data_IF_232164708191
#
_entry.id   IF_232164708191
#
_cell.length_a   1.000
_cell.length_b   1.000
_cell.length_c   1.000
_cell.angle_alpha   90.00
_cell.angle_beta   90.00
_cell.angle_gamma   90.00
#
_symmetry.space_group_name_H-M   'P 1'
#
loop_
_entity.id
_entity.type
_entity.pdbx_description
1 polymer ?
#
# COMPACT_ATOMS: atom_id res chain seq x y z
N UNK A 1 -1.12 -9.12 7.97
CA UNK A 1 -0.51 -10.36 8.11
C UNK A 1 1.02 -10.36 6.35
N UNK A 2 -0.46 -10.57 5.31
CA UNK A 2 0.93 -10.78 3.99
C UNK A 2 1.94 -9.92 4.09
N UNK A 3 1.98 -8.96 3.82
CA UNK A 3 2.69 -7.71 3.65
C UNK A 3 4.11 -8.47 4.69
N UNK A 4 4.15 -8.46 6.21
CA UNK A 4 4.99 -9.16 6.91
C UNK A 4 5.47 -10.43 6.07
N UNK A 5 4.73 -11.27 5.48
CA UNK A 5 5.60 -12.47 4.83
C UNK A 5 6.08 -12.77 3.64
N UNK A 6 5.82 -10.57 3.04
CA UNK A 6 6.72 -10.45 1.97
C UNK A 6 8.27 -9.85 2.39
N UNK A 7 8.28 -9.56 3.48
CA UNK A 7 9.29 -9.10 4.37
C UNK A 7 10.12 -10.43 5.27
N UNK A 8 9.51 -11.49 5.94
CA UNK A 8 9.98 -12.45 6.34
C UNK A 8 10.60 -13.14 4.57
N UNK A 9 10.30 -13.30 3.56
CA UNK A 9 10.48 -13.83 2.57
C UNK A 9 12.15 -13.59 2.08
N UNK A 10 11.95 -11.94 1.90
CA UNK A 10 13.69 -11.28 1.68
C UNK A 10 14.44 -11.87 2.75
N UNK A 11 14.17 -11.91 4.16
CA UNK A 11 14.91 -12.84 5.02
C UNK A 11 15.60 -13.98 5.03
N UNK A 12 14.18 -14.77 4.39
CA UNK A 12 14.22 -16.07 4.29
C UNK A 12 15.32 -16.75 3.41
N UNK A 13 15.59 -15.69 2.68
CA UNK A 13 16.63 -15.90 1.43
C UNK A 13 17.83 -16.08 1.75
N UNK A 14 18.36 -15.59 2.91
CA UNK A 14 19.42 -15.87 3.64
C UNK A 14 20.70 -14.62 2.93
N UNK A 15 21.09 -13.87 2.19
CA UNK A 15 21.78 -13.05 1.32
C UNK A 15 21.86 -11.84 2.19
N UNK A 16 22.71 -11.34 1.51
CA UNK A 16 22.53 -9.77 1.42
C UNK A 16 21.11 -8.89 1.20
N UNK A 17 21.17 -9.51 -0.17
CA UNK A 17 20.07 -9.19 -1.26
C UNK A 17 19.03 -9.04 -0.88
N UNK A 18 18.80 -10.66 -0.18
CA UNK A 18 17.95 -10.45 0.49
C UNK A 18 17.54 -9.76 1.73
N UNK A 19 18.37 -9.12 2.44
CA UNK A 19 18.21 -8.65 3.65
C UNK A 19 18.09 -6.84 2.97
N UNK A 20 19.14 -6.53 2.11
CA UNK A 20 18.68 -5.09 1.52
C UNK A 20 16.86 -5.09 0.79
N UNK A 21 16.76 -6.34 0.03
CA UNK A 21 14.99 -6.12 -0.35
C UNK A 21 14.51 -6.11 1.22
N UNK A 22 14.21 -6.81 1.72
CA UNK A 22 13.73 -6.72 2.82
C UNK A 22 13.38 -5.26 3.70
N UNK A 23 14.35 -4.50 3.90
CA UNK A 23 14.23 -2.76 4.51
C UNK A 23 14.10 -2.20 3.15
N UNK A 24 14.34 -2.17 1.87
CA UNK A 24 13.51 -1.42 1.06
C UNK A 24 12.03 -1.59 1.32
N UNK A 25 11.60 -3.07 1.13
CA UNK A 25 10.18 -2.90 1.24
C UNK A 25 9.74 -2.91 2.59
N UNK A 26 10.19 -2.66 3.50
CA UNK A 26 9.27 -2.59 4.79
C UNK A 26 9.54 -1.06 5.17
N UNK A 27 10.45 0.10 4.91
CA UNK A 27 10.16 1.22 4.33
C UNK A 27 9.19 1.86 3.42
N UNK A 28 9.14 0.94 2.37
CA UNK A 28 7.49 1.36 1.86
C UNK A 28 6.51 1.09 2.13
N UNK A 29 6.55 -0.05 2.88
CA UNK A 29 5.74 -0.81 4.06
C UNK A 29 5.02 -0.09 4.63
N UNK A 30 5.69 0.84 5.54
CA UNK A 30 5.49 1.81 6.36
C UNK A 30 5.22 3.16 5.72
N UNK A 31 5.33 3.66 4.97
CA UNK A 31 4.72 5.19 4.18
C UNK A 31 3.85 4.59 3.59
N UNK A 32 3.41 3.26 2.95
CA UNK A 32 1.73 2.84 2.38
C UNK A 32 0.65 2.63 3.73
N UNK A 33 1.40 2.60 5.02
CA UNK A 33 0.61 2.40 6.20
C UNK A 33 -0.21 3.54 6.42
N UNK A 34 1.41 4.36 6.70
CA UNK A 34 0.97 5.85 7.63
C UNK A 34 -0.30 6.54 6.44
N UNK A 35 -0.21 6.77 5.47
CA UNK A 35 -1.24 6.81 3.99
C UNK A 35 -2.40 6.33 4.13
N UNK A 36 -2.49 5.07 4.45
CA UNK A 36 -4.10 4.39 4.34
C UNK A 36 -4.74 4.47 6.14
N UNK A 37 -3.68 4.42 7.54
CA UNK A 37 -4.07 4.80 8.35
C UNK A 37 -4.63 6.01 8.64
N UNK A 38 -4.05 6.98 7.86
CA UNK A 38 -4.71 8.74 8.01
C UNK A 38 -5.83 8.51 7.56
N UNK A 39 -5.93 7.90 6.09
CA UNK A 39 -7.47 7.80 5.46
C UNK A 39 -8.50 6.99 6.19
N UNK A 40 -8.17 6.11 6.96
CA UNK A 40 -9.08 5.09 7.67
C UNK A 40 -9.43 6.40 9.30
N UNK A 41 -8.64 6.46 9.70
CA UNK A 41 -9.05 7.77 11.02
C UNK A 41 -9.75 8.94 10.08
N UNK A 42 -9.43 9.21 9.19
CA UNK A 42 -10.41 10.15 8.67
C UNK A 42 -12.32 9.64 8.47
N UNK A 43 -12.49 8.72 8.40
CA UNK A 43 -13.58 8.50 8.33
C UNK A 43 -14.32 8.08 9.52
N UNK A 44 -15.46 9.30 9.16
CA UNK A 44 -16.11 9.69 10.60
C UNK A 44 -17.94 9.92 9.73
N UNK A 45 -18.74 9.49 10.90
CA UNK A 45 -20.28 9.86 10.45
C UNK A 45 -21.19 10.76 11.41
N UNK A 46 -21.57 11.77 11.66
CA UNK A 46 -22.13 12.31 12.89
C UNK A 46 -20.70 12.41 13.56
N UNK A 47 -19.79 12.53 13.47
CA UNK A 47 -18.90 12.63 14.75
C UNK A 47 -18.42 11.25 15.36
N UNK A 48 -18.60 10.05 14.82
CA UNK A 48 -18.66 8.57 14.99
C UNK A 48 -17.41 8.36 13.98
N UNK A 49 -16.71 7.51 14.84
CA UNK A 49 -15.50 6.75 13.67
C UNK A 49 -16.87 5.68 12.82
N UNK A 50 -16.31 5.40 11.43
CA UNK A 50 -17.10 4.10 10.79
C UNK A 50 -16.08 3.72 10.19
N UNK A 51 -16.01 1.99 10.29
CA UNK A 51 -15.46 0.93 9.57
C UNK A 51 -15.95 0.04 8.82
N UNK A 52 -17.02 -0.01 8.45
CA UNK A 52 -17.50 -0.27 7.78
C UNK A 52 -17.22 -0.30 5.92
N UNK A 53 -16.88 -1.02 5.18
CA UNK A 53 -16.59 -0.47 3.91
C UNK A 53 -17.37 -0.08 2.97
N UNK A 54 -19.03 -0.42 3.05
CA UNK A 54 -19.60 0.07 2.48
C UNK A 54 -19.95 1.69 2.71
N UNK A 55 -19.76 2.03 3.94
CA UNK A 55 -19.69 3.78 3.74
C UNK A 55 -19.14 4.05 2.89
N UNK A 56 -17.77 3.71 2.03
CA UNK A 56 -16.77 4.49 1.04
C UNK A 56 -17.66 4.20 -0.54
N UNK A 57 -19.06 3.99 -0.57
CA UNK A 57 -19.55 3.85 -2.02
C UNK A 57 -20.09 4.94 -1.83
N UNK A 58 -19.31 5.29 -3.54
CA UNK A 58 -19.48 6.70 -4.46
C UNK A 58 -18.57 7.67 -3.71
N UNK A 59 -17.48 7.33 -2.46
CA UNK A 59 -16.74 8.54 -2.07
C UNK A 59 -16.31 9.18 -2.86
N UNK A 60 -15.76 8.79 -4.06
CA UNK A 60 -15.10 9.79 -5.15
C UNK A 60 -16.11 10.71 -5.80
N UNK A 61 -17.07 10.55 -5.60
CA UNK A 61 -17.92 11.67 -6.26
C UNK A 61 -18.14 12.68 -5.37
N UNK A 62 -18.22 12.34 -4.06
CA UNK A 62 -18.18 13.10 -2.47
C UNK A 62 -16.73 13.78 -2.66
N UNK A 63 -15.54 13.71 -2.32
CA UNK A 63 -14.24 13.54 -2.11
C UNK A 63 -13.74 13.45 -2.58
N UNK A 64 -13.34 13.72 -4.36
CA UNK A 64 -12.67 13.13 -5.29
C UNK A 64 -10.85 13.14 -5.07
N UNK A 65 -9.96 14.01 -4.67
CA UNK A 65 -8.71 14.01 -3.83
C UNK A 65 -8.40 12.85 -3.10
N UNK A 66 -9.11 12.74 -2.16
CA UNK A 66 -8.78 11.83 -0.82
C UNK A 66 -9.42 10.52 -1.72
N UNK A 67 -10.21 9.90 -2.72
CA UNK A 67 -10.36 9.01 -3.33
C UNK A 67 -9.30 8.52 -4.11
N UNK A 68 -8.77 9.27 -4.51
CA UNK A 68 -7.72 9.24 -5.86
C UNK A 68 -6.70 9.46 -4.98
N UNK A 69 -6.35 9.91 -3.70
CA UNK A 69 -4.88 9.29 -2.67
C UNK A 69 -5.13 7.58 -2.61
N UNK A 70 -6.37 7.52 -2.01
CA UNK A 70 -6.41 6.19 -1.14
C UNK A 70 -6.22 4.92 -2.93
N UNK A 71 -6.83 5.91 -3.65
CA UNK A 71 -6.58 4.68 -5.19
C UNK A 71 -5.05 4.29 -5.20
N UNK A 72 -4.30 5.49 -4.93
CA UNK A 72 -2.89 4.74 -5.66
C UNK A 72 -2.21 4.13 -4.31
N UNK A 73 -2.31 4.37 -3.36
CA UNK A 73 -2.55 3.99 -1.93
C UNK A 73 -2.72 2.10 -1.98
N UNK A 74 -3.76 2.13 -2.75
CA UNK A 74 -4.76 0.50 -2.54
C UNK A 74 -4.26 -0.30 -3.56
N UNK A 75 -3.64 0.53 -5.07
CA UNK A 75 -3.12 -0.23 -5.71
C UNK A 75 -1.48 -0.32 -5.50
N UNK A 76 -0.42 0.38 -5.35
CA UNK A 76 0.49 0.31 -4.27
C UNK A 76 0.44 -1.03 -3.52
N UNK A 77 -0.65 -1.21 -2.39
CA UNK A 77 -0.66 -2.38 -1.35
C UNK A 77 -0.96 -3.66 -2.67
N UNK A 78 -2.15 -3.07 -3.17
CA UNK A 78 -1.99 -4.58 -4.42
C UNK A 78 -1.20 -5.11 -4.87
N UNK A 79 -0.21 -4.23 -5.31
CA UNK A 79 1.46 -4.27 -6.04
C UNK A 79 1.10 -3.98 -7.82
N UNK A 80 0.40 -2.90 -7.87
CA UNK A 80 -0.30 -2.84 -9.53
C UNK A 80 0.77 -2.11 -10.02
N UNK A 81 2.03 -2.13 -11.11
CA UNK A 81 2.52 -0.80 -11.38
C UNK A 81 1.61 0.00 -12.22
N UNK A 82 2.40 1.35 -12.20
CA UNK A 82 3.62 1.58 -11.85
C UNK A 82 3.99 1.85 -10.54
N UNK A 83 2.81 1.48 -9.68
CA UNK A 83 3.51 2.19 -8.16
C UNK A 83 4.80 1.26 -7.23
N UNK A 84 5.27 2.51 -6.46
CA UNK A 84 6.62 1.58 -5.74
C UNK A 84 6.12 0.08 -5.02
N UNK A 85 5.17 0.01 -4.36
CA UNK A 85 4.45 -1.16 -4.01
C UNK A 85 4.95 -2.36 -4.50
N UNK A 86 4.77 -2.16 -5.84
CA UNK A 86 5.11 -2.84 -7.15
C UNK A 86 6.63 -3.65 -7.02
N UNK A 87 7.66 -2.51 -7.05
CA UNK A 87 8.45 -2.76 -7.04
C UNK A 87 9.25 -3.27 -6.11
N UNK A 88 8.91 -3.03 -4.63
CA UNK A 88 9.04 -3.73 -3.61
C UNK A 88 9.08 -5.02 -3.08
N UNK A 89 7.43 -5.59 -3.96
CA UNK A 89 7.25 -6.64 -3.97
C UNK A 89 8.50 -7.42 -4.86
N UNK A 90 8.81 -7.15 -6.27
CA UNK A 90 9.30 -7.54 -6.86
C UNK A 90 10.69 -7.70 -6.63
N UNK A 91 11.49 -6.90 -5.74
CA UNK A 91 13.09 -7.01 -5.37
C UNK A 91 12.90 -8.23 -4.65
N UNK A 92 11.91 -8.58 -3.09
CA UNK A 92 11.92 -9.66 -2.43
C UNK A 92 11.29 -11.05 -3.03
N UNK A 93 10.55 -11.10 -4.03
CA UNK A 93 10.68 -12.17 -4.97
C UNK A 93 11.93 -12.44 -5.74
N UNK A 94 12.03 -11.57 -6.31
CA UNK A 94 13.76 -11.92 -7.12
C UNK A 94 15.44 -12.22 -5.81
N UNK A 95 14.81 -11.87 -4.53
CA UNK A 95 16.40 -12.10 -4.00
C UNK A 95 15.87 -13.91 -3.42
N UNK A 96 14.29 -14.18 -3.54
CA UNK A 96 13.98 -15.17 -2.61
C UNK A 96 14.24 -16.34 -3.92
N UNK A 97 13.98 -15.91 -5.60
CA UNK A 97 14.43 -16.94 -6.07
C UNK A 97 15.92 -16.76 -6.59
N UNK A 98 16.56 -15.49 -7.10
CA UNK A 98 17.73 -15.99 -6.91
C UNK A 98 18.36 -16.98 -5.65
N UNK A 99 18.19 -16.74 -4.51
CA UNK A 99 18.52 -17.88 -3.42
C UNK A 99 18.13 -19.09 -3.53
N UNK A 100 17.43 -19.56 -4.48
CA UNK A 100 16.62 -21.30 -4.98
C UNK A 100 15.62 -21.22 -4.12
N UNK A 101 14.62 -20.40 -3.74
CA UNK A 101 13.84 -20.83 -3.12
C UNK A 101 12.37 -20.60 -4.17
N UNK A 102 12.25 -21.02 -5.01
CA UNK A 102 11.48 -20.42 -6.34
C UNK A 102 10.23 -21.28 -6.09
N UNK A 103 10.09 -22.00 -5.17
CA UNK A 103 8.47 -22.28 -4.77
C UNK A 103 8.04 -21.25 -3.74
N UNK A 104 8.85 -20.58 -2.92
CA UNK A 104 8.58 -19.13 -2.42
C UNK A 104 8.12 -18.04 -2.82
N UNK A 105 9.00 -17.76 -3.85
CA UNK A 105 8.73 -16.67 -4.57
C UNK A 105 7.21 -16.77 -5.32
N UNK A 106 6.58 -18.46 -6.30
CA UNK A 106 5.71 -18.10 -6.21
C UNK A 106 4.46 -18.32 -5.58
N UNK A 107 4.99 -18.95 -4.36
CA UNK A 107 3.78 -18.83 -3.19
C UNK A 107 3.34 -17.26 -2.98
N UNK A 108 4.02 -16.48 -2.96
CA UNK A 108 4.23 -14.93 -2.78
C UNK A 108 3.52 -14.57 -3.88
N UNK A 109 3.84 -14.66 -5.21
CA UNK A 109 2.99 -14.13 -6.34
C UNK A 109 1.73 -14.56 -6.41
N UNK A 110 1.13 -15.49 -5.86
CA UNK A 110 -0.05 -16.73 -5.49
C UNK A 110 -1.20 -15.38 -4.41
N UNK A 111 -0.43 -15.31 -3.11
CA UNK A 111 -0.52 -14.47 -2.13
C UNK A 111 -1.21 -12.93 -2.34
N UNK A 112 -0.19 -12.50 -3.20
CA UNK A 112 -0.36 -11.17 -3.96
C UNK A 112 -1.76 -11.03 -4.85
N UNK A 113 -1.94 -11.91 -5.81
CA UNK A 113 -3.00 -12.02 -6.70
C UNK A 113 -3.95 -12.35 -5.51
N UNK A 114 -4.30 -12.65 -4.15
CA UNK A 114 -5.44 -13.22 -3.45
C UNK A 114 -5.31 -11.49 -2.84
N UNK A 115 -4.47 -10.97 -2.11
CA UNK A 115 -4.72 -9.80 -1.77
C UNK A 115 -5.18 -8.44 -2.17
N UNK A 116 -4.43 -8.47 -3.62
CA UNK A 116 -5.31 -7.28 -4.72
C UNK A 116 -6.53 -7.66 -5.17
N UNK A 117 -7.48 -9.00 -4.44
CA UNK A 117 -8.45 -8.36 -4.18
C UNK A 117 -9.14 -7.83 -3.42
N UNK A 118 -8.68 -7.52 -2.44
CA UNK A 118 -9.25 -7.26 -1.35
C UNK A 118 -8.95 -5.52 -1.22
N UNK A 119 -7.90 -5.31 -1.70
CA UNK A 119 -8.05 -3.93 -2.60
C UNK A 119 -8.45 -3.23 -3.27
N UNK A 120 -8.49 -4.03 -4.26
CA UNK A 120 -9.61 -3.38 -5.24
C UNK A 120 -11.23 -3.59 -5.16
N UNK A 121 -11.37 -4.51 -4.35
CA UNK A 121 -12.52 -4.18 -3.65
C UNK A 121 -12.95 -2.98 -3.18
N UNK A 122 -12.06 -2.63 -2.45
CA UNK A 122 -12.62 -1.33 -1.73
C UNK A 122 -12.04 -0.16 -2.99
N UNK A 123 -11.80 -0.16 -3.50
CA UNK A 123 -12.01 0.98 -4.78
C UNK A 123 -12.94 0.52 -6.05
N UNK A 124 -13.20 -0.62 -5.92
CA UNK A 124 -14.63 -0.71 -6.47
C UNK A 124 -16.02 -0.18 -5.94
N UNK A 125 -16.19 -0.04 -4.31
CA UNK A 125 -17.07 0.79 -3.84
C UNK A 125 -16.71 2.12 -3.80
N UNK A 126 -16.00 2.62 -4.07
CA UNK A 126 -15.19 4.09 -3.67
C UNK A 126 -15.82 4.97 -5.13
N UNK A 127 -15.56 4.16 -6.08
CA UNK A 127 -15.85 4.55 -7.36
C UNK A 127 -16.98 3.87 -8.41
N UNK A 128 -17.42 2.75 -7.32
CA UNK A 128 -18.53 2.28 -9.05
C UNK A 128 -19.73 1.83 -7.70
N UNK A 129 -19.72 1.52 -6.55
CA UNK A 129 -20.39 1.14 -5.65
C UNK A 129 -21.87 2.05 -5.86
N UNK A 130 -23.41 1.83 -4.97
CA UNK A 130 -24.39 2.32 -5.46
C UNK A 130 -24.54 3.64 -4.49
N UNK A 131 -24.91 4.39 -4.81
CA UNK A 131 -25.21 6.21 -4.30
C UNK A 131 -25.61 5.71 -2.35
N UNK A 132 -25.36 6.52 -1.43
CA UNK A 132 -25.95 6.74 0.01
C UNK A 132 -26.48 7.94 -0.43
N UNK A 133 -27.77 7.23 0.61
CA UNK A 133 -28.36 8.78 0.75
C UNK A 133 -27.65 9.94 1.81
N UNK A 134 -26.65 9.04 2.44
CA UNK A 134 -26.04 9.96 3.49
C UNK A 134 -24.68 9.48 3.35
N UNK A 135 -23.11 10.16 2.99
CA UNK A 135 -22.16 10.17 2.51
C UNK A 135 -21.34 10.26 4.23
N UNK A 136 -20.01 9.71 3.80
CA UNK A 136 -18.89 10.28 5.11
C UNK A 136 -18.73 11.41 5.22
N UNK A 137 -18.43 12.44 6.43
CA UNK A 137 -18.29 13.72 6.74
C UNK A 137 -17.44 13.95 6.19
N UNK A 138 -17.20 15.57 5.74
CA UNK A 138 -15.98 16.02 5.28
C UNK A 138 -14.71 16.29 6.74
N UNK A 139 -14.10 15.45 6.96
CA UNK A 139 -13.31 15.31 7.78
C UNK A 139 -12.25 16.60 8.05
N UNK A 140 -12.05 17.70 8.89
CA UNK A 140 -10.90 18.61 8.59
C UNK A 140 -10.12 18.55 8.93
N UNK A 141 -9.48 17.07 9.50
CA UNK A 141 -7.98 17.39 9.80
C UNK A 141 -6.75 17.50 8.79
N UNK A 142 -6.63 18.74 8.69
CA UNK A 142 -5.38 18.89 7.85
C UNK A 142 -4.22 17.89 7.88
N UNK A 143 -4.09 17.79 8.90
CA UNK A 143 -2.90 16.66 9.89
C UNK A 143 -2.88 15.48 8.79
N UNK A 144 -4.31 15.05 8.97
CA UNK A 144 -4.71 13.31 8.41
C UNK A 144 -4.46 13.60 6.86
N UNK A 145 -4.76 14.58 6.38
CA UNK A 145 -5.09 15.02 4.83
C UNK A 145 -3.86 15.11 4.19
N UNK A 146 -3.15 15.73 5.14
CA UNK A 146 -1.39 15.75 4.80
C UNK A 146 -0.78 14.59 4.71
N UNK A 147 -0.69 13.84 5.63
CA UNK A 147 -0.31 12.10 5.60
C UNK A 147 -0.68 11.40 4.60
N UNK A 148 -1.69 11.78 4.53
CA UNK A 148 -2.49 11.07 3.01
C UNK A 148 -2.02 10.94 1.89
N UNK A 149 -1.99 12.50 1.42
CA UNK A 149 -1.11 12.69 0.33
C UNK A 149 -0.07 12.89 0.05
N UNK A 150 0.73 13.01 1.10
CA UNK A 150 2.41 12.90 1.46
C UNK A 150 2.66 11.35 0.60
N UNK A 151 1.75 10.49 1.60
CA UNK A 151 2.21 9.30 1.27
C UNK A 151 2.02 8.79 -0.35
N UNK A 152 0.88 9.20 -0.52
CA UNK A 152 0.43 8.96 -2.38
C UNK A 152 1.04 9.78 -2.73
N UNK A 153 1.96 10.90 -2.52
CA UNK A 153 3.15 11.38 -3.79
C UNK A 153 3.91 10.77 -3.74
N UNK A 154 4.77 10.15 -2.29
CA UNK A 154 5.85 8.99 -2.11
C UNK A 154 5.72 7.48 -3.05
N UNK A 155 4.34 7.15 -3.32
CA UNK A 155 4.02 5.77 -3.96
C UNK A 155 4.05 6.61 -5.73
N UNK A 156 4.13 7.42 -5.77
CA UNK A 156 3.60 7.84 -7.52
C UNK A 156 5.51 8.14 -7.86
N UNK A 157 5.87 9.17 -7.52
CA UNK A 157 7.44 9.38 -7.39
C UNK A 157 8.41 9.13 -6.82
N UNK A 158 8.50 8.32 -5.98
CA UNK A 158 9.33 7.58 -5.33
C UNK A 158 10.09 6.58 -6.67
N UNK A 159 9.66 6.42 -7.28
CA UNK A 159 9.77 5.26 -8.52
C UNK A 159 10.84 5.81 -8.92
N UNK A 160 11.35 7.03 -8.94
CA UNK A 160 12.62 7.82 -9.28
C UNK A 160 13.39 8.09 -8.49
N UNK A 161 14.51 7.02 -8.78
CA UNK A 161 15.67 6.98 -7.77
C UNK A 161 14.91 6.38 -6.15
N UNK A 162 13.88 5.90 -5.63
CA UNK A 162 13.54 5.06 -4.46
C UNK A 162 13.84 5.98 -3.38
N UNK A 163 14.42 7.37 -3.82
CA UNK A 163 14.38 8.28 -2.64
C UNK A 163 15.64 8.00 -1.74
N UNK A 164 16.67 7.45 -2.62
CA UNK A 164 18.14 6.70 -1.41
C UNK A 164 17.95 5.72 -0.65
N UNK A 165 16.40 5.16 -0.98
CA UNK A 165 16.39 3.64 0.37
C UNK A 165 17.33 2.62 -0.46
N UNK A 166 17.63 2.65 -1.36
CA UNK A 166 17.95 1.57 -2.13
C UNK A 166 20.18 1.60 -1.53
N UNK A 167 20.24 3.12 -1.62
CA UNK A 167 21.89 3.14 -1.13
C UNK A 167 21.77 2.94 0.12
N UNK A 168 20.76 3.64 0.83
CA UNK A 168 21.12 3.24 2.15
C UNK A 168 20.92 1.85 2.64
N UNK A 169 19.90 1.12 2.06
CA UNK A 169 19.88 -0.75 2.28
C UNK A 169 20.92 -1.43 1.94
N UNK A 170 21.57 -1.03 0.67
CA UNK A 170 23.13 -1.73 0.09
C UNK A 170 24.48 -1.35 1.45
N UNK A 171 23.93 0.09 2.23
CA UNK A 171 25.30 0.53 3.25
C UNK A 171 25.19 -0.13 4.09
N UNK A 172 23.92 -1.05 5.03
CA UNK A 172 23.50 -1.53 6.10
C UNK A 172 24.64 -2.83 5.59
N UNK A 173 25.32 -2.82 6.79
CA UNK A 173 26.40 -3.82 7.49
C UNK A 173 25.36 -5.12 7.65
#
# INVERSE_FOLDING_TARGET
IAHMGYALMGLAAGTALGVEAMLVYMTIYVVMNIGTFAFILSMEKDGQPVTEISSLNMYATAQPGRAFAMLILLFSLAGVPPMLGFFGKLYVLRAAYDAGLAWLAIAGVIASVIGAFYYLRIVFFMYFGEEQAEGLDANKSTILWGFLMASAAVMVFGIINMFGVEAAATAAP
#
